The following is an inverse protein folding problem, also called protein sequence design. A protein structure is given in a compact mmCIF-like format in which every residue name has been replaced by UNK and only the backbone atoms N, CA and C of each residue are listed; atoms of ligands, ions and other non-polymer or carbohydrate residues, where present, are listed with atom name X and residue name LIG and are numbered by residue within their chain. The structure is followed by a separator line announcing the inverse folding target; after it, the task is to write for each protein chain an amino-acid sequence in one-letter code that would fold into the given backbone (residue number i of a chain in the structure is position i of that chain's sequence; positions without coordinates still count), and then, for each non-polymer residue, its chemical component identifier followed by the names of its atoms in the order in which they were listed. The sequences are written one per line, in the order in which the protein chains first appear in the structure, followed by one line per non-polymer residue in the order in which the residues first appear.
data_IF_537056524417
#
_entry.id   IF_537056524417
#
_cell.length_a   1.000
_cell.length_b   1.000
_cell.length_c   1.000
_cell.angle_alpha   90.00
_cell.angle_beta   90.00
_cell.angle_gamma   90.00
#
_symmetry.space_group_name_H-M   'P 1'
#
loop_
_entity.id
_entity.type
_entity.pdbx_description
1 polymer ?
#
# COMPACT_ATOMS: atom_id res chain seq x y z
N UNK A 1 -16.39 24.67 42.74
CA UNK A 1 -17.11 24.53 41.51
C UNK A 1 -15.77 24.61 40.08
N UNK A 2 -15.60 25.70 40.00
CA UNK A 2 -14.76 26.24 39.28
C UNK A 2 -13.38 24.77 38.37
N UNK A 3 -13.11 24.65 39.71
CA UNK A 3 -12.19 23.52 39.36
C UNK A 3 -12.67 22.12 38.84
N UNK A 4 -13.71 21.71 39.17
CA UNK A 4 -14.56 20.42 39.06
C UNK A 4 -15.40 20.46 37.50
N UNK A 5 -15.07 21.87 36.85
CA UNK A 5 -15.76 22.07 35.41
C UNK A 5 -14.36 21.83 34.64
N UNK A 6 -13.21 22.29 34.61
CA UNK A 6 -12.14 22.23 34.26
C UNK A 6 -11.49 20.50 33.81
N UNK A 7 -11.61 19.48 35.33
CA UNK A 7 -11.16 18.31 35.42
C UNK A 7 -12.17 17.83 34.08
N UNK A 8 -13.81 18.41 34.49
CA UNK A 8 -14.59 17.57 33.04
C UNK A 8 -14.61 17.87 31.75
N UNK A 9 -14.09 18.72 31.47
CA UNK A 9 -13.20 19.05 30.07
C UNK A 9 -12.13 18.62 29.76
N UNK A 10 -11.27 18.18 30.51
CA UNK A 10 -10.42 17.59 30.07
C UNK A 10 -10.29 16.42 30.40
N UNK A 11 -11.60 15.71 30.50
CA UNK A 11 -11.62 13.89 30.53
C UNK A 11 -12.71 14.08 29.10
N UNK A 12 -13.64 14.56 28.80
CA UNK A 12 -13.99 14.95 27.42
C UNK A 12 -12.86 15.12 25.93
N UNK A 13 -11.84 15.52 26.64
CA UNK A 13 -10.95 15.94 25.34
C UNK A 13 -9.31 14.91 25.11
N UNK A 14 -9.62 14.11 25.80
CA UNK A 14 -8.73 12.61 25.97
C UNK A 14 -9.26 11.82 24.67
N UNK A 15 -10.44 11.93 24.19
CA UNK A 15 -10.70 10.67 23.64
C UNK A 15 -10.67 11.37 22.04
N UNK A 16 -10.57 12.85 21.97
CA UNK A 16 -10.54 12.79 20.21
C UNK A 16 -9.07 13.15 19.73
N UNK A 17 -7.92 12.80 20.62
CA UNK A 17 -6.62 12.00 20.48
C UNK A 17 -6.74 11.09 19.81
N UNK A 18 -7.29 10.55 20.39
CA UNK A 18 -7.47 8.71 20.00
C UNK A 18 -7.90 8.49 18.79
N UNK A 19 -8.41 9.53 18.20
CA UNK A 19 -9.32 9.08 16.54
C UNK A 19 -8.48 9.92 15.54
N UNK A 20 -7.34 10.37 16.01
CA UNK A 20 -6.36 10.76 14.84
C UNK A 20 -5.51 9.82 14.48
N UNK A 21 -5.15 9.04 14.77
CA UNK A 21 -4.20 7.94 13.81
C UNK A 21 -4.57 7.56 13.39
N UNK A 22 -4.16 7.59 11.98
CA UNK A 22 -4.95 6.96 10.44
C UNK A 22 -4.11 5.09 10.69
N UNK A 23 -4.49 4.31 10.25
CA UNK A 23 -4.07 3.49 10.14
C UNK A 23 -2.44 2.99 9.79
N UNK A 24 -1.74 4.26 9.40
CA UNK A 24 -0.43 4.12 8.78
C UNK A 24 0.38 4.64 9.67
N UNK A 25 -0.42 5.77 10.80
CA UNK A 25 0.28 6.82 12.19
C UNK A 25 1.14 5.72 12.69
N UNK A 26 2.31 5.91 12.52
CA UNK A 26 3.04 4.76 13.89
C UNK A 26 3.46 3.73 13.11
N UNK A 27 3.61 3.33 11.60
CA UNK A 27 4.68 2.35 11.11
C UNK A 27 5.73 3.34 10.66
N UNK A 28 6.44 3.33 11.79
CA UNK A 28 8.03 4.52 11.17
C UNK A 28 8.81 3.25 10.58
N UNK A 29 9.97 3.53 10.70
CA UNK A 29 10.83 2.22 9.48
C UNK A 29 11.04 1.45 10.50
N UNK A 30 11.10 0.97 12.03
CA UNK A 30 10.71 -0.21 12.38
C UNK A 30 9.96 -1.09 12.36
N UNK A 31 8.19 -0.63 11.91
CA UNK A 31 6.94 -0.98 11.65
C UNK A 31 7.56 -2.12 10.22
N UNK A 32 8.01 -2.05 9.22
CA UNK A 32 8.40 -3.00 8.21
C UNK A 32 10.22 -3.24 8.54
N UNK A 33 11.06 -2.66 8.99
CA UNK A 33 12.05 -3.34 9.40
C UNK A 33 12.74 -3.67 10.96
N UNK A 34 12.89 -5.07 10.73
CA UNK A 34 13.33 -5.36 12.04
C UNK A 34 14.89 -5.62 12.43
N UNK A 35 15.90 -4.52 13.00
CA UNK A 35 16.50 -4.40 13.03
C UNK A 35 17.57 -5.25 13.20
N UNK A 36 17.12 -6.10 14.28
CA UNK A 36 17.71 -7.28 16.04
C UNK A 36 16.52 -8.66 15.64
N UNK A 37 15.13 -8.99 14.76
CA UNK A 37 14.54 -9.42 14.58
C UNK A 37 14.12 -9.35 12.75
N UNK A 38 15.28 -9.10 12.00
CA UNK A 38 14.77 -9.90 10.78
C UNK A 38 14.01 -11.25 10.28
N UNK A 39 13.14 -11.12 9.50
CA UNK A 39 12.90 -12.09 9.10
C UNK A 39 12.66 -12.42 7.73
N UNK A 40 13.18 -11.55 6.63
CA UNK A 40 13.21 -11.42 5.43
C UNK A 40 13.76 -10.81 4.85
N UNK A 41 14.58 -10.42 3.40
CA UNK A 41 15.41 -9.74 3.11
C UNK A 41 15.25 -8.14 3.66
N UNK A 42 16.66 -7.15 3.46
CA UNK A 42 16.61 -6.11 3.50
C UNK A 42 15.97 -5.66 5.02
N UNK A 43 16.56 -6.99 6.04
CA UNK A 43 16.23 -6.53 7.62
C UNK A 43 14.51 -6.22 7.27
N UNK A 44 13.71 -7.18 7.11
CA UNK A 44 12.02 -6.99 6.74
C UNK A 44 12.01 -7.79 8.06
N UNK A 45 10.70 -7.33 9.10
CA UNK A 45 10.04 -7.53 10.42
C UNK A 45 9.12 -8.93 10.36
N UNK A 46 9.02 -9.26 8.94
CA UNK A 46 7.96 -10.91 8.75
C UNK A 46 8.82 -11.20 7.45
N UNK A 47 8.54 -12.38 7.43
CA UNK A 47 8.80 -13.34 6.42
C UNK A 47 8.12 -13.25 5.01
N UNK A 48 8.16 -13.55 4.16
CA UNK A 48 7.17 -13.48 2.66
C UNK A 48 6.41 -14.33 2.77
N UNK A 49 4.84 -14.01 2.88
CA UNK A 49 3.91 -14.73 2.84
C UNK A 49 3.53 -15.53 1.29
N UNK A 50 4.60 -16.98 1.44
CA UNK A 50 4.30 -17.91 0.42
C UNK A 50 3.20 -18.66 0.56
N UNK A 51 2.26 -19.30 1.55
CA UNK A 51 1.27 -19.76 1.77
C UNK A 51 -0.02 -19.26 1.09
N UNK A 52 -0.15 -18.07 0.83
CA UNK A 52 -1.19 -17.48 0.78
C UNK A 52 -1.20 -17.04 -1.06
N UNK A 53 -2.35 -18.02 -1.68
CA UNK A 53 -2.58 -18.06 -2.72
C UNK A 53 -3.04 -16.55 -4.14
N UNK A 54 -2.22 -16.62 -4.83
CA UNK A 54 -3.04 -15.21 -5.96
C UNK A 54 -3.94 -15.81 -6.73
N UNK A 55 -5.58 -15.60 -6.32
CA UNK A 55 -5.82 -15.84 -7.11
C UNK A 55 -6.08 -15.81 -9.14
N UNK A 56 -5.27 -14.70 -9.36
CA UNK A 56 -5.05 -14.80 -10.88
C UNK A 56 -4.54 -15.94 -11.32
N UNK A 57 -3.36 -16.68 -10.54
CA UNK A 57 -2.53 -17.21 -11.53
C UNK A 57 -2.57 -18.91 -10.86
N UNK A 58 -3.55 -18.86 -9.25
CA UNK A 58 -3.43 -20.48 -8.80
C UNK A 58 -1.98 -20.70 -8.31
N UNK A 59 -0.81 -19.57 -8.10
CA UNK A 59 0.12 -20.23 -7.50
C UNK A 59 0.47 -19.58 -6.37
N UNK A 60 1.54 -19.70 -5.25
CA UNK A 60 1.72 -18.91 -4.02
C UNK A 60 2.70 -17.71 -4.80
N UNK A 61 2.08 -16.44 -4.03
CA UNK A 61 2.63 -15.45 -3.83
C UNK A 61 3.87 -15.32 -3.71
N UNK A 62 5.40 -14.11 -4.32
CA UNK A 62 6.45 -14.13 -4.46
C UNK A 62 6.77 -12.66 -4.38
N UNK A 63 8.06 -12.69 -4.01
CA UNK A 63 8.52 -11.38 -4.32
C UNK A 63 7.80 -10.29 -3.65
N UNK A 64 7.76 -9.43 -3.76
CA UNK A 64 7.39 -7.84 -2.74
C UNK A 64 5.62 -7.89 -2.35
N UNK A 65 5.45 -8.67 -2.95
CA UNK A 65 3.59 -8.78 -3.23
C UNK A 65 3.79 -10.48 -2.07
N UNK A 66 4.34 -11.42 -1.56
CA UNK A 66 4.53 -11.85 -0.78
C UNK A 66 5.11 -11.27 0.70
N UNK A 67 5.75 -10.38 0.53
CA UNK A 67 6.29 -9.37 2.06
C UNK A 67 5.15 -8.71 2.30
N UNK A 68 4.62 -7.78 1.10
CA UNK A 68 3.32 -7.34 1.87
C UNK A 68 2.38 -7.70 1.99
N UNK A 69 1.89 -9.54 1.95
CA UNK A 69 1.34 -9.88 2.09
C UNK A 69 1.33 -11.15 3.60
N UNK A 70 2.70 -10.79 4.05
CA UNK A 70 2.82 -10.95 5.63
C UNK A 70 2.24 -10.42 6.49
N UNK A 71 1.85 -9.14 6.13
CA UNK A 71 1.25 -8.70 7.24
C UNK A 71 -0.68 -8.12 6.16
N UNK A 72 -0.69 -8.23 4.83
CA UNK A 72 -1.98 -8.06 4.81
C UNK A 72 -2.78 -9.21 4.26
N UNK A 73 -2.50 -9.55 4.70
CA UNK A 73 -3.07 -11.50 4.44
C UNK A 73 -3.75 -12.22 5.70
N UNK A 74 -4.77 -13.02 5.57
CA UNK A 74 -5.02 -13.63 6.64
C UNK A 74 -4.68 -14.70 6.38
N UNK A 75 -4.42 -15.36 5.74
CA UNK A 75 -3.84 -16.74 5.43
C UNK A 75 -2.25 -16.52 5.35
N UNK A 76 -1.54 -17.33 6.25
CA UNK A 76 -0.11 -17.09 6.17
C UNK A 76 0.56 -15.90 6.36
N UNK A 77 -0.27 -14.83 7.28
CA UNK A 77 0.12 -13.13 7.28
C UNK A 77 -0.61 -12.72 8.46
N UNK A 78 -0.65 -12.03 8.90
CA UNK A 78 -0.82 -11.36 10.25
C UNK A 78 -2.04 -10.99 10.40
N UNK A 79 -3.02 -10.89 9.29
CA UNK A 79 -4.41 -10.34 9.20
C UNK A 79 -4.64 -8.62 9.24
N UNK A 80 -3.44 -7.87 9.42
CA UNK A 80 -3.76 -6.54 9.34
C UNK A 80 -4.28 -5.84 7.99
N UNK A 81 -5.10 -5.61 7.94
CA UNK A 81 -6.06 -4.83 7.03
C UNK A 81 -5.86 -6.20 5.61
N UNK A 82 -6.28 -6.87 5.70
CA UNK A 82 -6.59 -7.94 4.59
C UNK A 82 -6.47 -7.69 3.33
N UNK A 83 -5.84 -7.79 2.61
CA UNK A 83 -6.65 -7.44 1.12
C UNK A 83 -7.25 -8.91 0.58
N UNK A 84 -7.78 -8.89 -0.41
CA UNK A 84 -8.59 -9.82 -0.49
C UNK A 84 -8.47 -9.98 -2.04
N UNK A 85 -7.16 -10.44 -2.69
CA UNK A 85 -7.07 -10.56 -4.15
C UNK A 85 -8.18 -10.70 -5.39
N UNK A 86 -9.29 -11.25 -4.67
CA UNK A 86 -10.74 -11.77 -5.30
C UNK A 86 -11.32 -10.58 -5.76
N UNK A 87 -11.18 -9.39 -4.59
CA UNK A 87 -11.97 -8.16 -4.71
C UNK A 87 -11.11 -7.19 -5.06
N UNK A 88 -10.22 -7.26 -5.42
CA UNK A 88 -8.77 -6.38 -5.22
C UNK A 88 -8.55 -6.33 -6.80
N UNK A 89 -7.84 -4.58 -6.95
CA UNK A 89 -7.01 -5.15 -8.36
C UNK A 89 -5.95 -5.81 -8.41
N UNK A 90 -6.12 -6.86 -9.40
CA UNK A 90 -4.55 -7.90 -10.07
C UNK A 90 -3.54 -7.12 -9.63
N UNK A 91 -2.89 -8.43 -8.61
CA UNK A 91 -1.32 -7.54 -7.83
C UNK A 91 -0.37 -9.40 -8.61
N UNK A 92 0.87 -8.76 -8.77
CA UNK A 92 1.69 -10.44 -8.92
C UNK A 92 1.22 -10.95 -10.10
N UNK A 93 0.70 -9.96 -11.14
CA UNK A 93 -0.02 -10.48 -12.60
C UNK A 93 1.05 -10.02 -13.36
N UNK A 94 1.40 -10.43 -15.07
CA UNK A 94 1.68 -9.48 -15.68
C UNK A 94 0.66 -9.31 -16.31
N UNK A 95 0.64 -7.59 -17.04
CA UNK A 95 -0.80 -7.40 -17.46
C UNK A 95 -0.84 -7.61 -18.62
N UNK A 96 -2.27 -7.43 -18.76
CA UNK A 96 -2.84 -7.96 -19.79
C UNK A 96 -2.81 -6.34 -21.01
N UNK A 97 -1.92 -6.14 -22.05
CA UNK A 97 -2.13 -5.24 -22.70
C UNK A 97 -3.13 -4.81 -23.91
N UNK A 98 -4.27 -5.47 -23.60
CA UNK A 98 -5.55 -5.70 -24.50
C UNK A 98 -6.66 -4.84 -22.78
N UNK A 99 -6.05 -5.55 -21.99
CA UNK A 99 -6.95 -4.52 -20.55
C UNK A 99 -6.35 -3.35 -20.02
N UNK A 100 -5.40 -3.45 -19.88
CA UNK A 100 -4.43 -1.91 -19.87
C UNK A 100 -3.03 -1.86 -20.19
N UNK A 101 -2.94 -1.00 -20.38
CA UNK A 101 -1.45 -0.42 -20.64
C UNK A 101 -0.50 0.91 -19.26
N UNK A 102 -0.08 -1.06 -18.49
CA UNK A 102 0.91 -0.09 -17.39
C UNK A 102 1.92 0.07 -17.59
N UNK A 103 2.32 1.45 -17.00
CA UNK A 103 3.97 2.34 -17.42
C UNK A 103 4.80 0.97 -16.76
N UNK A 104 5.96 1.13 -17.68
CA UNK A 104 6.96 -0.01 -17.46
C UNK A 104 7.49 0.38 -15.64
N UNK A 105 7.28 2.19 -15.23
CA UNK A 105 7.76 2.03 -14.09
C UNK A 105 7.05 1.64 -12.69
N UNK A 106 5.95 1.42 -13.26
CA UNK A 106 4.63 0.66 -12.25
C UNK A 106 5.03 -0.81 -12.03
N UNK A 107 5.84 -1.48 -13.08
CA UNK A 107 6.12 -2.68 -13.45
C UNK A 107 7.33 -3.03 -12.08
N UNK A 108 7.36 -4.37 -11.55
CA UNK A 108 8.38 -5.00 -10.98
C UNK A 108 8.63 -6.37 -11.43
N UNK A 109 9.62 -6.55 -12.08
CA UNK A 109 9.73 -7.91 -13.62
C UNK A 109 8.98 -8.45 -14.71
N UNK A 110 8.12 -6.80 -14.80
CA UNK A 110 7.26 -7.11 -15.54
C UNK A 110 5.88 -7.52 -14.90
N UNK A 111 6.01 -7.77 -14.02
CA UNK A 111 4.60 -8.09 -12.69
C UNK A 111 3.89 -6.67 -12.19
N UNK A 112 3.02 -6.58 -12.23
CA UNK A 112 2.17 -5.39 -11.32
C UNK A 112 1.95 -6.19 -10.15
N UNK A 113 2.92 -5.57 -9.17
CA UNK A 113 3.25 -5.72 -7.45
C UNK A 113 2.30 -4.61 -7.02
N UNK A 114 2.12 -4.99 -5.27
CA UNK A 114 1.20 -3.87 -4.83
C UNK A 114 2.23 -2.63 -4.77
N UNK A 115 3.56 -2.54 -5.06
CA UNK A 115 4.49 -1.29 -5.04
C UNK A 115 3.85 -0.77 -6.60
N UNK A 116 3.43 -1.11 -7.36
CA UNK A 116 3.23 -0.65 -8.55
C UNK A 116 2.36 0.96 -8.41
N UNK A 117 1.40 0.65 -7.02
CA UNK A 117 0.56 1.23 -6.81
C UNK A 117 0.96 2.05 -5.31
N UNK A 118 1.39 1.87 -4.47
CA UNK A 118 1.91 2.11 -3.17
C UNK A 118 3.54 2.05 -3.22
N UNK A 119 3.87 2.91 -2.86
CA UNK A 119 5.19 3.89 -1.92
C UNK A 119 5.33 3.73 -0.60
N UNK A 120 5.67 2.75 0.27
CA UNK A 120 5.42 2.52 1.65
C UNK A 120 6.31 3.46 2.21
N UNK A 121 7.08 3.93 2.19
CA UNK A 121 7.95 5.03 2.80
C UNK A 121 6.96 6.29 3.09
N UNK A 122 7.81 6.63 4.57
CA UNK A 122 7.01 7.97 5.40
C UNK A 122 7.23 9.19 4.62
N UNK A 123 8.22 9.08 3.14
CA UNK A 123 8.41 10.31 2.78
C UNK A 123 7.50 10.37 1.84
N UNK A 124 6.49 9.49 1.55
CA UNK A 124 5.01 9.86 0.13
C UNK A 124 3.96 10.23 0.94
N UNK A 125 3.64 11.47 0.93
CA UNK A 125 2.76 12.57 1.37
C UNK A 125 1.43 12.00 0.71
N UNK A 126 0.85 10.79 0.33
CA UNK A 126 -0.05 10.17 -0.56
C UNK A 126 -0.82 9.74 -0.14
N UNK A 127 -2.25 9.50 0.09
CA UNK A 127 -3.10 8.83 0.57
C UNK A 127 -3.00 7.35 0.36
N UNK A 128 -2.79 6.58 1.62
CA UNK A 128 -2.42 5.09 1.93
C UNK A 128 -1.11 5.17 1.31
N UNK A 129 -0.18 5.97 1.07
CA UNK A 129 1.26 5.23 0.28
C UNK A 129 0.72 5.66 -1.58
N UNK A 130 -0.58 6.17 -1.96
CA UNK A 130 -0.70 5.80 -3.39
C UNK A 130 0.83 6.44 -4.13
N UNK A 131 0.72 6.27 -5.13
CA UNK A 131 2.59 6.72 -6.21
C UNK A 131 1.39 8.02 -6.95
N UNK A 132 0.26 7.95 -6.51
CA UNK A 132 -0.12 8.98 -7.27
C UNK A 132 -1.16 9.85 -6.67
N UNK A 133 -0.92 11.58 -6.31
CA UNK A 133 -2.09 11.95 -5.56
C UNK A 133 -3.65 11.91 -6.11
N UNK A 134 -4.72 10.89 -5.64
CA UNK A 134 -6.19 11.02 -6.04
C UNK A 134 -6.94 12.77 -5.31
N UNK A 135 -6.48 13.39 -4.87
CA UNK A 135 -7.22 14.11 -3.99
C UNK A 135 -8.36 14.06 -3.17
N UNK A 136 -7.73 12.87 -2.18
CA UNK A 136 -9.17 12.10 -1.37
C UNK A 136 -10.21 11.40 -2.09
N UNK A 137 -9.45 11.01 -3.46
CA UNK A 137 -10.74 10.31 -4.19
C UNK A 137 -11.45 11.57 -5.26
N UNK A 138 -11.00 12.67 -5.04
CA UNK A 138 -11.60 13.57 -6.21
C UNK A 138 -10.79 13.40 -7.58
N UNK A 139 -9.80 12.94 -7.78
CA UNK A 139 -9.32 12.66 -8.74
C UNK A 139 -8.55 11.16 -9.22
N UNK A 140 -9.89 10.10 -8.50
CA UNK A 140 -9.98 8.89 -8.67
C UNK A 140 -9.82 8.55 -10.52
N UNK A 141 -10.30 9.16 -11.32
CA UNK A 141 -10.74 8.85 -12.87
C UNK A 141 -8.80 9.03 -13.31
N UNK A 142 -8.25 9.97 -12.75
CA UNK A 142 -6.93 10.41 -13.27
C UNK A 142 -6.04 8.97 -12.93
N UNK A 143 -6.44 8.53 -11.56
CA UNK A 143 -5.42 7.33 -11.01
C UNK A 143 -5.76 6.19 -12.07
N UNK A 144 -7.04 5.74 -11.90
CA UNK A 144 -7.92 4.87 -13.03
C UNK A 144 -6.73 4.46 -14.72
N UNK A 145 -6.76 5.88 -15.27
CA UNK A 145 -6.60 6.21 -16.51
C UNK A 145 -4.84 5.94 -16.28
N UNK A 146 -4.02 5.64 -15.81
CA UNK A 146 -2.97 5.41 -15.44
C UNK A 146 -2.52 4.23 -16.12
N UNK A 147 -3.24 3.16 -16.05
CA UNK A 147 -3.48 2.35 -16.72
C UNK A 147 -4.45 1.81 -17.54
N UNK A 148 -4.91 2.34 -17.50
CA UNK A 148 -6.53 2.24 -18.44
C UNK A 148 -7.04 3.42 -19.18
N UNK A 149 -5.91 3.83 -20.24
CA UNK A 149 -5.88 5.09 -20.90
C UNK A 149 -6.69 4.75 -21.87
N UNK A 150 -7.30 4.17 -22.64
CA UNK A 150 -8.24 3.24 -23.49
C UNK A 150 -9.31 3.70 -22.93
N UNK A 151 -9.80 3.67 -21.82
CA UNK A 151 -11.43 4.27 -20.91
C UNK A 151 -11.25 5.85 -20.47
N UNK A 152 -10.22 6.67 -21.65
CA UNK A 152 -10.36 8.19 -20.65
C UNK A 152 -9.75 8.96 -21.69
N UNK A 153 -9.88 10.61 -21.82
CA UNK A 153 -9.50 11.64 -22.73
C UNK A 153 -8.05 11.79 -21.77
N UNK A 154 -7.36 11.51 -20.91
CA UNK A 154 -6.11 11.79 -20.99
C UNK A 154 -5.34 10.73 -19.91
N UNK A 155 -4.18 10.76 -20.58
CA UNK A 155 -2.99 9.82 -20.03
C UNK A 155 -2.49 10.70 -18.91
N UNK A 156 -2.31 9.72 -17.27
CA UNK A 156 -0.82 10.62 -15.99
C UNK A 156 0.61 10.72 -16.53
N UNK A 157 1.18 11.94 -16.70
CA UNK A 157 2.12 11.56 -17.24
C UNK A 157 3.31 11.06 -16.17
N UNK A 158 4.14 10.33 -16.33
CA UNK A 158 5.58 9.47 -15.30
C UNK A 158 6.08 10.82 -14.06
N UNK A 159 5.87 12.18 -14.75
CA UNK A 159 6.58 13.24 -13.73
C UNK A 159 5.53 13.32 -12.56
N UNK A 160 4.44 12.45 -12.89
CA UNK A 160 2.95 12.75 -11.61
C UNK A 160 3.57 11.41 -10.36
N UNK A 161 4.08 10.59 -10.73
CA UNK A 161 3.71 9.15 -9.98
C UNK A 161 5.48 9.85 -8.95
N UNK A 162 5.15 9.71 -7.76
CA UNK A 162 5.97 9.43 -6.60
C UNK A 162 6.27 8.22 -6.70
N UNK A 163 8.32 8.36 -6.56
CA UNK A 163 9.11 7.08 -6.22
C UNK A 163 10.02 7.79 -4.96
N UNK A 164 10.27 6.94 -4.03
CA UNK A 164 10.98 7.06 -3.39
C UNK A 164 11.70 5.82 -3.10
N UNK A 165 11.56 5.17 -3.98
CA UNK A 165 12.25 3.62 -4.34
C UNK A 165 12.29 3.54 -5.33
N UNK A 166 13.40 3.24 -6.10
CA UNK A 166 13.67 1.83 -7.74
C UNK A 166 14.38 0.86 -7.50
N UNK A 167 13.30 0.40 -7.16
CA UNK A 167 13.44 -1.31 -7.25
C UNK A 167 13.50 -2.23 -8.38
N UNK A 168 13.96 -1.16 -9.51
CA UNK A 168 14.26 -2.24 -11.26
C UNK A 168 15.25 -3.02 -11.09
N UNK A 169 15.93 -2.71 -9.80
CA UNK A 169 17.32 -3.43 -10.01
C UNK A 169 17.16 -4.73 -9.01
#
# INVERSE_FOLDING_TARGET
MRIFLLSLLIVMAIPALALAVGPHEGLDCTGCHGLHTAQGDVIFAVPPNTEAINPATGKPNTGVTALCLGCHSETGGMGILPVVGKKSHPFGVTPNAKVASVPAELLREGKLECVGCHDPHPSNPNYKYLRVSTGGGAKMEGFCNLCHSSKSGRQTAPADIFSSMDERK
#
